data_IF_167884236559
#
_entry.id   IF_167884236559
#
_cell.length_a   1.000
_cell.length_b   1.000
_cell.length_c   1.000
_cell.angle_alpha   90.00
_cell.angle_beta   90.00
_cell.angle_gamma   90.00
#
_symmetry.space_group_name_H-M   'P 1'
#
loop_
_entity.id
_entity.type
_entity.pdbx_description
1 polymer ?
#
# COMPACT_ATOMS: atom_id res chain seq x y z
N UNK A 1 11.37 20.93 -6.67
CA UNK A 1 11.52 19.40 -6.78
C UNK A 1 10.37 18.65 -7.17
N UNK A 2 10.34 17.97 -8.50
CA UNK A 2 9.39 17.67 -9.40
C UNK A 2 9.64 15.47 -8.68
N UNK A 3 9.00 15.76 -7.48
CA UNK A 3 8.90 14.25 -7.39
C UNK A 3 7.94 13.77 -7.78
N UNK A 4 7.67 12.83 -8.54
CA UNK A 4 6.29 11.85 -8.88
C UNK A 4 5.24 11.56 -7.71
N UNK A 5 3.77 12.33 -7.67
CA UNK A 5 3.02 12.09 -6.59
C UNK A 5 1.57 11.94 -7.30
N UNK A 6 1.11 11.40 -6.64
CA UNK A 6 -0.66 10.57 -6.82
C UNK A 6 -1.61 11.63 -6.42
N UNK A 7 -1.52 12.14 -5.16
CA UNK A 7 -2.36 13.02 -4.46
C UNK A 7 -2.62 14.71 -5.18
N UNK A 8 -3.28 15.41 -5.03
CA UNK A 8 -3.49 16.63 -5.29
C UNK A 8 -2.82 17.69 -4.07
N UNK A 9 -2.21 18.67 -5.01
CA UNK A 9 -1.52 19.53 -3.56
C UNK A 9 -2.66 20.54 -2.87
N UNK A 10 -2.56 21.13 -1.71
CA UNK A 10 -3.93 21.88 -1.72
C UNK A 10 -3.07 23.36 -1.97
N UNK A 11 -4.21 24.06 -3.28
CA UNK A 11 -3.79 25.12 -3.54
C UNK A 11 -3.93 26.44 -2.82
N UNK A 12 -3.92 26.73 -1.92
CA UNK A 12 -4.34 27.89 -0.85
C UNK A 12 -3.16 29.01 -1.02
N UNK A 13 -3.44 30.15 -1.07
CA UNK A 13 -2.56 31.01 -1.19
C UNK A 13 -1.49 31.27 -0.44
N UNK A 14 -1.76 30.65 0.93
CA UNK A 14 -1.11 30.67 2.53
C UNK A 14 0.47 29.17 1.82
N UNK A 15 -0.27 28.59 1.24
CA UNK A 15 0.87 27.28 0.39
C UNK A 15 1.94 28.17 -0.21
N UNK A 16 1.92 29.05 -1.03
CA UNK A 16 2.63 29.23 -1.60
C UNK A 16 3.48 29.79 -1.51
N UNK A 17 3.21 31.13 -0.36
CA UNK A 17 3.94 31.88 0.58
C UNK A 17 5.23 30.95 1.39
N UNK A 18 4.61 29.78 1.83
CA UNK A 18 5.48 28.59 2.75
C UNK A 18 5.98 28.09 2.03
N UNK A 19 5.91 27.90 0.91
CA UNK A 19 6.85 26.88 -0.58
C UNK A 19 7.72 27.89 -0.55
N UNK A 20 7.39 29.23 -1.00
CA UNK A 20 9.17 30.00 -1.15
C UNK A 20 9.49 30.17 -0.09
N UNK A 21 9.58 30.33 1.38
CA UNK A 21 10.59 30.25 2.44
C UNK A 21 11.27 28.55 2.35
N UNK A 22 10.61 27.87 1.05
CA UNK A 22 11.77 26.41 1.56
C UNK A 22 13.03 26.49 0.48
N UNK A 23 13.78 25.79 1.14
CA UNK A 23 14.84 25.54 0.66
C UNK A 23 15.31 24.01 0.25
N UNK A 24 16.19 23.80 -0.29
CA UNK A 24 17.22 22.59 -0.72
C UNK A 24 18.51 22.50 -1.17
N UNK A 25 19.42 21.81 -1.01
CA UNK A 25 20.77 21.59 -1.01
C UNK A 25 21.04 20.35 -1.24
N UNK A 26 21.59 20.22 -2.38
CA UNK A 26 22.12 18.60 -2.60
C UNK A 26 23.31 18.76 -2.89
N UNK A 27 24.27 17.34 -2.46
CA UNK A 27 25.51 17.12 -2.61
C UNK A 27 25.68 16.19 -3.75
N UNK A 28 25.06 16.51 -4.94
CA UNK A 28 24.93 15.59 -6.47
C UNK A 28 24.28 16.83 -7.31
N UNK A 29 24.83 16.74 -8.61
CA UNK A 29 24.42 17.04 -9.81
C UNK A 29 22.65 17.26 -9.58
N UNK A 30 21.80 16.31 -9.09
CA UNK A 30 20.89 15.94 -9.66
C UNK A 30 20.10 15.05 -8.25
N UNK A 31 18.70 15.06 -8.20
CA UNK A 31 17.89 14.20 -7.74
C UNK A 31 17.63 12.62 -8.39
N UNK A 32 17.52 11.40 -8.15
CA UNK A 32 17.38 10.14 -8.59
C UNK A 32 16.61 10.41 -9.21
N UNK A 33 16.25 9.57 -10.31
CA UNK A 33 15.09 9.68 -11.40
C UNK A 33 13.67 8.96 -10.95
N UNK A 34 13.84 7.50 -10.17
CA UNK A 34 13.31 6.85 -9.44
C UNK A 34 12.74 7.90 -8.09
N UNK A 35 12.98 8.79 -7.68
CA UNK A 35 12.53 9.35 -6.33
C UNK A 35 11.56 10.03 -6.16
N UNK A 36 10.29 9.37 -5.14
CA UNK A 36 9.45 9.21 -4.71
C UNK A 36 8.75 10.47 -3.32
N UNK A 37 7.59 11.25 -3.24
CA UNK A 37 6.86 11.23 -2.16
C UNK A 37 5.92 9.77 -1.90
N UNK A 38 5.82 9.29 -0.94
CA UNK A 38 4.74 8.63 -0.60
C UNK A 38 4.20 9.01 0.74
N UNK A 39 2.58 8.63 0.44
CA UNK A 39 1.91 9.63 1.79
C UNK A 39 1.10 8.57 1.92
N UNK A 40 0.32 8.69 3.62
CA UNK A 40 -0.42 7.85 4.01
C UNK A 40 -2.02 7.52 3.04
N UNK A 41 -2.27 8.60 2.08
CA UNK A 41 -3.14 8.30 1.22
C UNK A 41 -2.36 7.70 0.03
N UNK A 42 -1.90 7.35 -0.55
CA UNK A 42 -1.19 7.07 -1.66
C UNK A 42 -1.61 5.67 -1.31
N UNK A 43 -0.90 5.33 0.39
CA UNK A 43 -1.20 3.71 0.45
C UNK A 43 -2.11 3.49 0.58
N UNK A 44 -3.31 4.01 1.57
CA UNK A 44 -5.04 4.11 1.18
C UNK A 44 -5.55 3.53 0.43
N UNK A 45 -5.52 4.28 -0.93
CA UNK A 45 -5.81 4.37 -2.33
C UNK A 45 -5.14 3.19 -3.20
N UNK A 46 -4.12 2.58 -2.71
CA UNK A 46 -3.50 1.56 -3.00
C UNK A 46 -4.66 0.33 -2.34
N UNK A 47 -4.64 0.10 -1.46
CA UNK A 47 -5.47 -0.71 -0.51
C UNK A 47 -6.86 -0.81 -0.95
N UNK A 48 -7.59 0.09 -1.06
CA UNK A 48 -9.01 0.51 -1.78
C UNK A 48 -9.36 0.22 -2.81
N UNK A 49 -8.34 0.49 -4.11
CA UNK A 49 -8.31 -0.11 -5.54
C UNK A 49 -8.21 -1.66 -5.52
N UNK A 50 -6.97 -2.52 -4.32
CA UNK A 50 -7.27 -4.04 -4.18
C UNK A 50 -8.72 -4.12 -3.97
N UNK A 51 -8.98 -3.55 -2.80
CA UNK A 51 -10.37 -4.41 -2.58
C UNK A 51 -11.37 -4.04 -3.65
N UNK A 52 -11.54 -3.01 -4.53
CA UNK A 52 -12.58 -2.64 -5.69
C UNK A 52 -12.21 -3.75 -6.68
N UNK A 53 -11.20 -4.47 -7.01
CA UNK A 53 -10.31 -5.22 -8.14
C UNK A 53 -11.15 -6.81 -7.47
N UNK A 54 -10.92 -7.31 -6.21
CA UNK A 54 -11.31 -8.10 -5.45
C UNK A 54 -13.14 -8.15 -5.52
N UNK A 55 -13.61 -7.32 -5.24
CA UNK A 55 -15.40 -7.27 -5.48
C UNK A 55 -15.78 -7.46 -6.61
N UNK A 56 -14.77 -6.58 -7.66
CA UNK A 56 -15.36 -6.75 -9.24
C UNK A 56 -15.15 -7.98 -9.28
N UNK A 57 -14.00 -9.23 -9.13
CA UNK A 57 -13.87 -10.46 -9.06
C UNK A 57 -14.87 -10.90 -8.67
N UNK A 58 -15.62 -11.64 -7.39
CA UNK A 58 -16.20 -11.66 -7.05
C UNK A 58 -17.78 -11.41 -7.20
N UNK A 59 -18.23 -10.15 -8.06
CA UNK A 59 -19.69 -10.28 -8.71
C UNK A 59 -19.28 -10.27 -9.83
N UNK A 60 -17.86 -10.62 -10.73
CA UNK A 60 -18.02 -11.30 -11.81
C UNK A 60 -18.28 -12.89 -11.67
N UNK A 61 -17.71 -13.31 -10.92
CA UNK A 61 -18.22 -14.59 -10.26
C UNK A 61 -19.30 -15.46 -10.01
N UNK A 62 -20.29 -14.42 -9.81
CA UNK A 62 -21.18 -14.73 -9.14
C UNK A 62 -22.34 -14.57 -10.18
N UNK A 63 -22.24 -13.67 -11.21
CA UNK A 63 -22.68 -13.26 -12.95
C UNK A 63 -22.44 -15.50 -13.51
N UNK A 64 -21.17 -15.33 -13.32
CA UNK A 64 -20.61 -16.80 -14.18
C UNK A 64 -21.30 -18.08 -13.65
N UNK A 65 -22.02 -17.91 -12.28
CA UNK A 65 -22.38 -19.03 -11.36
C UNK A 65 -23.67 -18.55 -11.64
N UNK A 66 -24.35 -17.65 -12.14
CA UNK A 66 -25.81 -17.81 -12.45
C UNK A 66 -26.06 -18.11 -14.04
N UNK A 67 -25.02 -17.90 -14.35
CA UNK A 67 -24.53 -18.08 -16.38
C UNK A 67 -25.05 -19.25 -15.90
N UNK A 68 -23.88 -20.39 -15.74
CA UNK A 68 -23.84 -21.86 -15.32
C UNK A 68 -24.98 -22.67 -15.18
N UNK A 69 -25.22 -21.88 -13.96
CA UNK A 69 -26.97 -23.05 -13.77
C UNK A 69 -27.97 -22.27 -14.74
N UNK A 70 -28.02 -21.56 -15.32
CA UNK A 70 -28.84 -20.87 -16.29
C UNK A 70 -28.74 -21.89 -17.62
N UNK A 71 -27.61 -21.95 -18.14
CA UNK A 71 -27.47 -23.09 -19.07
C UNK A 71 -27.87 -24.14 -18.57
N UNK A 72 -27.31 -24.93 -17.84
CA UNK A 72 -27.55 -26.26 -17.26
C UNK A 72 -29.04 -26.86 -16.57
N UNK A 73 -29.63 -26.14 -16.31
CA UNK A 73 -30.91 -26.27 -16.46
C UNK A 73 -32.00 -26.51 -17.46
N UNK A 74 -30.91 -26.62 -18.29
CA UNK A 74 -31.91 -26.53 -19.77
C UNK A 74 -33.09 -25.71 -20.11
N UNK A 75 -33.37 -24.35 -19.93
CA UNK A 75 -33.83 -23.42 -20.02
C UNK A 75 -33.80 -22.79 -21.13
N UNK A 76 -32.23 -23.27 -21.84
CA UNK A 76 -31.81 -22.48 -23.70
C UNK A 76 -32.52 -23.99 -24.64
N UNK A 77 -33.91 -23.38 -24.61
CA UNK A 77 -34.10 -24.34 -26.24
C UNK A 77 -33.67 -25.01 -27.16
N UNK A 78 -33.47 -25.70 -27.51
CA UNK A 78 -32.85 -26.73 -29.09
C UNK A 78 -31.83 -25.56 -29.44
N UNK A 79 -30.56 -25.17 -28.96
CA UNK A 79 -29.28 -24.47 -29.99
C UNK A 79 -29.40 -24.83 -31.34
N UNK A 80 -29.73 -24.19 -32.39
CA UNK A 80 -29.36 -24.51 -33.18
C UNK A 80 -28.67 -23.29 -34.26
N UNK A 81 -27.16 -23.72 -34.47
CA UNK A 81 -26.61 -22.53 -35.04
C UNK A 81 -26.69 -22.25 -36.75
N UNK A 82 -26.97 -21.27 -36.62
CA UNK A 82 -28.02 -20.31 -38.17
C UNK A 82 -26.73 -19.20 -38.42
N UNK A 83 -25.98 -18.72 -37.96
CA UNK A 83 -24.87 -17.96 -38.19
C UNK A 83 -23.51 -18.26 -37.64
N UNK A 84 -22.53 -17.66 -37.90
CA UNK A 84 -21.10 -17.54 -37.44
C UNK A 84 -21.19 -16.83 -36.38
N UNK A 85 -21.62 -16.10 -35.87
CA UNK A 85 -22.02 -14.81 -34.73
C UNK A 85 -22.50 -16.01 -33.68
N UNK A 86 -23.34 -16.84 -33.94
CA UNK A 86 -23.64 -18.01 -33.00
C UNK A 86 -22.73 -19.06 -32.05
N UNK A 87 -21.45 -19.03 -32.91
CA UNK A 87 -20.15 -19.74 -32.59
C UNK A 87 -19.96 -19.66 -30.64
N UNK A 88 -19.84 -17.97 -30.62
CA UNK A 88 -19.28 -17.78 -29.43
C UNK A 88 -20.38 -18.46 -27.86
N UNK A 89 -21.76 -18.56 -28.29
CA UNK A 89 -22.88 -19.51 -27.84
C UNK A 89 -22.62 -20.70 -27.77
N UNK A 90 -22.27 -21.54 -28.71
CA UNK A 90 -21.91 -22.86 -28.76
C UNK A 90 -20.57 -23.39 -28.19
N UNK A 91 -19.55 -22.45 -28.11
CA UNK A 91 -18.39 -22.50 -27.71
C UNK A 91 -18.92 -22.51 -25.73
N UNK A 92 -19.30 -21.75 -25.63
CA UNK A 92 -19.85 -21.39 -24.24
C UNK A 92 -20.46 -22.87 -23.43
N UNK A 93 -22.05 -23.00 -24.15
CA UNK A 93 -22.55 -24.29 -24.20
C UNK A 93 -21.72 -25.62 -24.11
N UNK A 94 -20.89 -25.31 -24.72
CA UNK A 94 -19.50 -26.63 -25.40
C UNK A 94 -18.95 -26.54 -23.35
N UNK A 95 -18.22 -25.65 -23.27
CA UNK A 95 -17.63 -25.22 -22.22
C UNK A 95 -18.45 -25.81 -20.67
N UNK A 96 -19.43 -25.57 -20.89
CA UNK A 96 -20.33 -25.48 -19.38
C UNK A 96 -20.97 -27.24 -19.42
N UNK A 97 -20.77 -27.51 -20.41
CA UNK A 97 -21.14 -29.35 -20.73
C UNK A 97 -20.20 -30.07 -20.25
N UNK A 98 -18.69 -29.60 -20.46
CA UNK A 98 -17.71 -30.46 -20.68
C UNK A 98 -16.75 -30.08 -19.34
N UNK A 99 -17.62 -29.04 -18.72
CA UNK A 99 -16.73 -28.90 -16.98
C UNK A 99 -17.76 -28.87 -16.17
N UNK A 100 -17.16 -28.94 -14.88
CA UNK A 100 -17.52 -29.07 -13.72
C UNK A 100 -17.67 -27.01 -13.37
N UNK A 101 -18.70 -26.88 -12.79
CA UNK A 101 -19.57 -25.13 -12.21
C UNK A 101 -18.04 -24.36 -11.67
N UNK A 102 -17.25 -25.55 -10.93
CA UNK A 102 -15.73 -24.45 -10.40
C UNK A 102 -14.86 -24.03 -11.61
N UNK A 103 -14.40 -25.20 -12.28
CA UNK A 103 -13.93 -25.47 -13.12
C UNK A 103 -14.64 -24.07 -14.38
N UNK A 104 -15.44 -24.21 -14.62
CA UNK A 104 -15.90 -23.17 -15.83
C UNK A 104 -15.48 -21.85 -15.15
N UNK A 105 -16.19 -21.46 -13.81
CA UNK A 105 -15.96 -20.17 -13.34
C UNK A 105 -14.47 -19.87 -13.00
N UNK A 106 -13.49 -20.63 -12.79
CA UNK A 106 -12.13 -20.45 -12.61
C UNK A 106 -11.21 -20.52 -14.05
N UNK A 107 -12.02 -21.06 -15.13
CA UNK A 107 -11.20 -20.91 -16.34
C UNK A 107 -11.78 -18.99 -16.93
N UNK A 108 -12.90 -18.49 -16.78
CA UNK A 108 -13.18 -17.14 -16.86
C UNK A 108 -13.09 -15.84 -16.17
N UNK A 109 -12.66 -16.33 -14.87
CA UNK A 109 -12.51 -15.05 -13.77
C UNK A 109 -11.06 -15.11 -13.14
N UNK A 110 -10.46 -13.84 -13.38
CA UNK A 110 -9.42 -13.47 -12.62
C UNK A 110 -9.22 -14.13 -11.65
N UNK A 111 -7.82 -14.11 -11.10
CA UNK A 111 -7.40 -14.62 -9.54
C UNK A 111 -7.71 -13.99 -8.99
N UNK A 112 -8.22 -13.83 -7.65
CA UNK A 112 -8.38 -12.98 -6.86
C UNK A 112 -7.06 -12.55 -6.21
N UNK A 113 -6.73 -11.32 -5.98
CA UNK A 113 -5.52 -10.81 -5.50
C UNK A 113 -5.75 -11.57 -4.11
N UNK A 114 -4.96 -12.11 -3.68
CA UNK A 114 -4.62 -13.28 -1.96
C UNK A 114 -5.34 -11.75 -1.42
N UNK A 115 -6.34 -12.00 -0.51
CA UNK A 115 -6.76 -11.37 0.60
C UNK A 115 -5.55 -11.27 1.69
N UNK A 116 -5.25 -10.19 1.48
CA UNK A 116 -3.87 -9.65 2.95
C UNK A 116 -4.63 -8.58 3.76
N UNK A 117 -4.59 -8.98 4.93
CA UNK A 117 -4.60 -7.79 5.85
C UNK A 117 -4.32 -6.56 5.49
N UNK A 118 -5.10 -5.51 6.12
CA UNK A 118 -4.75 -4.28 5.77
C UNK A 118 -3.08 -3.47 6.00
N UNK A 119 -2.66 -4.77 6.64
CA UNK A 119 -1.40 -4.13 7.22
C UNK A 119 -0.50 -4.61 6.30
N UNK A 120 -0.64 -5.50 5.60
CA UNK A 120 0.04 -6.60 4.81
C UNK A 120 -0.04 -5.71 3.24
N UNK A 121 -1.16 -5.10 3.04
CA UNK A 121 -1.41 -4.84 1.81
C UNK A 121 -0.76 -3.25 1.54
N UNK A 122 -0.54 -2.56 2.62
CA UNK A 122 0.40 -1.59 2.72
C UNK A 122 1.53 -1.68 3.23
N UNK A 123 2.19 -2.69 3.46
CA UNK A 123 3.87 -3.22 3.98
C UNK A 123 3.95 -4.13 1.72
N UNK A 124 3.18 -4.13 1.67
CA UNK A 124 3.51 -5.16 -0.29
C UNK A 124 3.63 -3.57 -0.95
N UNK A 125 3.15 -2.48 -0.47
CA UNK A 125 2.89 -0.90 -1.14
C UNK A 125 4.42 -0.52 -1.40
N UNK A 126 4.89 -0.59 -0.04
CA UNK A 126 6.33 0.12 0.10
C UNK A 126 7.54 -0.83 -0.70
N UNK A 127 7.13 -2.35 -0.53
CA UNK A 127 7.72 -3.18 -0.66
C UNK A 127 7.55 -2.86 -2.99
N UNK A 128 6.81 -2.90 -3.43
CA UNK A 128 6.47 -2.90 -4.81
C UNK A 128 7.05 -0.69 -5.08
N UNK A 129 6.97 -0.11 -4.30
CA UNK A 129 7.12 1.37 -4.49
C UNK A 129 8.73 1.57 -4.29
N UNK A 130 9.53 0.77 -3.31
CA UNK A 130 10.94 1.61 -3.19
C UNK A 130 11.76 0.68 -4.01
N UNK A 131 12.23 1.54 -5.00
CA UNK A 131 13.74 0.96 -5.24
C UNK A 131 14.88 1.38 -5.10
N UNK A 132 16.37 0.62 -5.73
CA UNK A 132 17.31 1.28 -5.54
C UNK A 132 17.47 2.71 -6.34
N UNK A 133 18.74 3.01 -5.01
CA UNK A 133 19.47 4.09 -5.57
C UNK A 133 18.63 5.48 -5.84
N UNK A 134 17.32 5.61 -4.65
CA UNK A 134 16.67 6.65 -4.97
C UNK A 134 16.63 7.42 -3.87
N UNK A 135 15.98 8.70 -3.26
CA UNK A 135 15.48 9.62 -2.60
C UNK A 135 13.61 8.92 -2.64
N UNK A 136 13.67 9.01 -0.83
CA UNK A 136 12.15 8.63 -0.72
C UNK A 136 11.43 9.83 0.55
N UNK A 137 10.90 10.61 0.07
CA UNK A 137 9.91 11.18 0.88
C UNK A 137 8.59 10.66 1.42
N UNK A 138 8.44 9.78 3.02
CA UNK A 138 7.95 9.47 3.32
C UNK A 138 6.69 10.29 4.49
N UNK A 139 5.67 10.19 4.21
CA UNK A 139 4.54 11.18 5.03
C UNK A 139 3.77 9.90 5.95
N UNK A 140 3.68 9.70 7.35
CA UNK A 140 3.31 8.79 8.15
C UNK A 140 3.49 7.78 7.37
N UNK A 141 4.17 6.65 7.48
CA UNK A 141 4.67 5.29 6.70
C UNK A 141 4.12 4.81 7.60
N UNK A 142 3.82 4.60 8.69
CA UNK A 142 3.26 3.65 9.54
C UNK A 142 1.52 3.37 9.91
N UNK A 143 0.76 4.53 9.25
CA UNK A 143 -0.45 4.13 9.33
C UNK A 143 -0.99 3.37 8.57
N UNK A 144 -2.18 2.43 9.00
CA UNK A 144 -2.60 1.57 8.78
C UNK A 144 -1.82 -0.26 8.90
N UNK A 145 -0.66 0.28 9.62
CA UNK A 145 0.50 -0.63 10.01
C UNK A 145 0.12 -1.12 11.20
N UNK A 146 -0.04 -2.83 11.91
CA UNK A 146 0.13 -2.92 13.00
C UNK A 146 1.52 -2.89 13.15
N UNK A 147 2.08 -2.68 15.00
CA UNK A 147 3.30 -2.95 15.73
C UNK A 147 4.06 -3.80 14.97
N UNK A 148 3.54 -5.00 15.04
CA UNK A 148 4.88 -5.76 14.08
C UNK A 148 5.09 -5.06 12.45
N UNK A 149 4.21 -5.08 11.89
CA UNK A 149 4.50 -4.50 10.50
C UNK A 149 5.09 -3.41 10.57
N UNK A 150 5.18 -2.48 11.44
CA UNK A 150 6.30 -1.45 11.50
C UNK A 150 7.55 -1.82 11.51
N UNK A 151 7.49 -2.80 13.03
CA UNK A 151 8.78 -3.38 12.58
C UNK A 151 9.66 -3.79 11.79
N UNK A 152 8.72 -4.41 10.85
CA UNK A 152 9.08 -4.96 9.59
C UNK A 152 9.55 -4.12 8.78
N UNK A 153 8.62 -2.79 8.68
CA UNK A 153 8.69 -1.92 7.47
C UNK A 153 10.06 -1.06 8.46
N UNK A 154 10.75 -0.73 9.40
CA UNK A 154 11.66 -0.48 9.88
C UNK A 154 13.09 -1.29 9.07
N UNK A 155 13.47 -2.34 9.25
CA UNK A 155 14.10 -3.39 9.06
C UNK A 155 13.94 -3.30 7.19
N UNK A 156 13.03 -2.99 6.76
CA UNK A 156 12.98 -2.84 5.39
C UNK A 156 13.67 -1.61 5.06
N UNK A 157 13.46 -0.75 5.28
CA UNK A 157 13.95 0.84 5.41
C UNK A 157 15.63 1.37 5.69
N UNK A 158 15.73 0.13 7.13
CA UNK A 158 17.37 0.14 7.17
C UNK A 158 17.86 -0.90 6.08
N UNK A 159 17.58 -1.62 5.68
CA UNK A 159 18.13 -2.96 4.67
C UNK A 159 18.29 -2.11 3.17
N UNK A 160 17.14 -0.99 2.71
CA UNK A 160 16.94 -0.51 1.53
C UNK A 160 18.49 0.82 1.73
N UNK A 161 18.32 1.57 2.85
CA UNK A 161 19.40 2.30 2.94
C UNK A 161 21.19 2.21 3.29
N UNK A 162 20.82 1.18 3.84
CA UNK A 162 21.95 0.09 3.89
C UNK A 162 22.66 -0.51 2.64
N UNK A 163 22.07 -1.27 1.47
CA UNK A 163 22.29 -1.93 0.94
C UNK A 163 22.01 -1.90 -0.69
N UNK A 164 20.65 -0.93 -0.65
CA UNK A 164 20.11 -0.51 -2.17
C UNK A 164 20.62 0.81 -2.29
N UNK A 165 21.03 1.44 -1.55
CA UNK A 165 21.77 3.02 -1.91
C UNK A 165 20.47 3.74 -2.02
N UNK A 166 19.34 3.68 -1.00
CA UNK A 166 18.07 4.32 -0.70
C UNK A 166 18.71 5.90 0.16
N UNK A 167 18.14 6.78 0.10
CA UNK A 167 18.10 8.05 1.20
C UNK A 167 16.37 7.76 1.78
N UNK A 168 15.93 8.36 2.91
CA UNK A 168 15.11 8.76 3.06
C UNK A 168 14.87 9.76 4.05
N UNK A 169 14.18 10.80 3.94
CA UNK A 169 13.20 11.52 4.93
C UNK A 169 12.01 11.31 4.96
N UNK A 170 11.47 11.21 6.16
CA UNK A 170 10.11 10.07 6.86
C UNK A 170 10.10 11.33 7.86
N UNK A 171 9.02 11.69 8.01
CA UNK A 171 7.33 12.21 8.88
C UNK A 171 6.82 11.21 9.75
N UNK A 172 6.88 11.55 11.33
CA UNK A 172 6.70 9.92 11.75
C UNK A 172 6.39 10.27 12.96
N UNK A 173 4.85 9.83 13.35
CA UNK A 173 4.60 9.45 15.17
C UNK A 173 4.88 8.30 15.65
N UNK A 174 5.16 7.64 14.88
CA UNK A 174 5.74 6.14 15.78
C UNK A 174 7.03 5.92 16.07
N UNK A 175 7.00 5.60 17.27
CA UNK A 175 7.82 5.15 18.16
C UNK A 175 8.84 3.89 17.40
N UNK A 176 8.25 2.63 16.76
CA UNK A 176 8.69 2.17 15.83
C UNK A 176 9.82 2.65 14.51
N UNK A 177 9.23 3.42 13.87
CA UNK A 177 10.16 4.48 12.80
C UNK A 177 10.87 5.24 13.45
N UNK A 178 11.06 5.60 14.66
CA UNK A 178 11.75 6.54 15.34
C UNK A 178 13.03 5.79 15.78
N UNK A 179 12.57 4.91 16.26
CA UNK A 179 13.78 3.63 16.32
C UNK A 179 14.48 3.27 14.97
N UNK A 180 14.52 3.63 14.05
CA UNK A 180 15.72 3.63 12.85
C UNK A 180 16.98 3.72 13.46
N UNK A 181 18.00 2.93 13.17
CA UNK A 181 19.25 2.70 13.31
C UNK A 181 19.87 3.81 12.37
N UNK A 182 20.94 5.01 13.07
CA UNK A 182 21.37 5.34 12.29
C UNK A 182 20.78 6.65 11.52
N UNK A 183 20.01 7.20 11.78
CA UNK A 183 18.80 8.32 11.49
C UNK A 183 19.25 9.17 12.33
N UNK A 184 19.39 10.15 11.43
CA UNK A 184 19.41 11.77 12.21
C UNK A 184 17.83 12.38 12.73
N UNK A 185 17.34 12.67 13.67
CA UNK A 185 16.17 12.94 13.97
C UNK A 185 15.99 14.17 14.07
N UNK A 186 15.20 15.18 13.96
CA UNK A 186 14.76 16.24 14.34
C UNK A 186 13.32 16.19 14.47
N UNK A 187 13.46 17.12 15.98
CA UNK A 187 12.40 17.39 16.82
C UNK A 187 11.91 18.40 16.71
N UNK A 188 10.52 18.58 15.82
CA UNK A 188 10.14 19.89 15.61
C UNK A 188 9.06 20.57 17.22
N UNK A 189 8.62 19.66 17.40
CA UNK A 189 8.01 20.17 19.03
C UNK A 189 9.26 21.37 20.03
N UNK A 190 10.38 21.26 19.73
CA UNK A 190 10.78 22.38 20.09
C UNK A 190 11.56 23.56 19.11
N UNK A 191 11.42 24.81 19.76
CA UNK A 191 11.81 25.69 19.28
C UNK A 191 12.78 26.62 19.86
N UNK A 192 14.22 26.70 18.97
CA UNK A 192 14.23 26.43 17.65
C UNK A 192 14.56 24.37 17.34
N UNK A 193 13.78 24.27 16.57
CA UNK A 193 13.85 22.70 16.16
C UNK A 193 15.40 21.91 17.03
N UNK A 194 15.13 20.67 17.39
CA UNK A 194 16.95 20.43 18.13
C UNK A 194 16.81 19.05 17.55
N UNK A 195 18.10 18.60 17.41
CA UNK A 195 18.38 17.07 16.92
C UNK A 195 18.57 16.40 18.29
N UNK A 196 17.77 15.31 18.68
CA UNK A 196 17.63 14.41 19.45
C UNK A 196 17.86 12.71 19.28
N UNK A 197 17.90 12.53 20.34
CA UNK A 197 17.63 10.92 20.42
C UNK A 197 16.61 10.35 20.12
N UNK A 198 15.74 9.62 19.51
CA UNK A 198 14.81 9.04 19.96
C UNK A 198 14.36 8.95 21.12
N UNK A 199 15.11 8.22 22.15
CA UNK A 199 14.73 7.99 23.29
C UNK A 199 14.53 9.16 24.20
N UNK A 200 14.67 10.64 23.73
CA UNK A 200 14.34 11.70 24.75
C UNK A 200 13.20 12.61 23.87
N UNK A 201 12.55 11.74 23.18
CA UNK A 201 11.39 12.48 22.61
C UNK A 201 10.49 12.46 23.31
N UNK A 202 9.29 13.58 23.43
CA UNK A 202 8.69 13.42 24.44
C UNK A 202 7.47 12.30 23.87
N UNK A 203 7.09 12.10 22.91
CA UNK A 203 6.29 11.06 22.49
C UNK A 203 6.72 9.97 22.80
N UNK A 204 7.73 9.61 22.42
CA UNK A 204 8.58 8.14 23.01
C UNK A 204 8.10 7.57 24.39
N UNK A 205 8.90 9.32 25.23
CA UNK A 205 8.76 8.48 26.94
C UNK A 205 7.76 8.76 27.58
N UNK A 206 6.36 9.03 26.73
CA UNK A 206 4.92 8.75 27.17
C UNK A 206 5.03 7.24 27.43
N UNK A 207 5.16 6.51 26.07
CA UNK A 207 4.90 5.21 25.78
C UNK A 207 5.95 4.54 26.68
N UNK A 208 6.91 4.42 27.14
CA UNK A 208 7.83 4.03 27.98
C UNK A 208 7.55 4.07 29.07
N UNK A 209 6.72 5.64 29.56
CA UNK A 209 6.51 5.56 31.34
C UNK A 209 5.42 4.91 31.29
N UNK A 210 4.69 5.08 30.51
CA UNK A 210 3.24 4.06 30.19
C UNK A 210 3.36 2.68 30.52
N UNK A 211 4.11 1.92 29.75
CA UNK A 211 4.66 0.78 29.98
C UNK A 211 5.17 0.30 31.08
N UNK A 212 6.36 0.91 31.61
CA UNK A 212 6.99 1.23 33.11
C UNK A 212 5.80 0.79 34.02
N UNK A 213 5.12 1.59 34.15
CA UNK A 213 3.92 1.70 35.29
C UNK A 213 2.93 0.43 35.31
N UNK A 214 2.83 -0.24 34.01
CA UNK A 214 2.01 -1.48 33.85
C UNK A 214 2.84 -2.66 33.72
N UNK A 215 4.19 -2.19 34.24
CA UNK A 215 5.03 -3.41 33.89
C UNK A 215 4.71 -5.42 35.02
N UNK A 216 4.01 -4.50 35.97
CA UNK A 216 3.51 -5.93 37.02
C UNK A 216 2.36 -6.86 36.15
N UNK A 217 1.47 -5.70 35.59
CA UNK A 217 0.80 -6.18 34.61
C UNK A 217 1.08 -7.51 33.30
N UNK A 218 2.09 -7.18 32.84
CA UNK A 218 3.18 -8.27 31.70
C UNK A 218 3.87 -9.06 32.61
N UNK A 219 3.99 -8.91 33.77
CA UNK A 219 5.53 -10.24 34.43
C UNK A 219 4.27 -10.94 35.34
N UNK A 220 3.49 -11.55 35.26
CA UNK A 220 2.34 -12.29 35.86
C UNK A 220 2.67 -14.23 35.11
#
# INVERSE_FOLDING_TARGET
>A
LKLERSAVYNKSSFFNDYVDLCGYTLKGTAIPANSRIITSDDVFDFMLNLRMLNEGIDSGREKLFEEYRKIKSGDNGKFRLRSLDDFEELKKLTSVRSNTQSMYVKKNVGVNVREQSNGESAFMYFAQKIEENALYLLDEPENSLSPQKQMELVRFLEDSARFYGCQFIIATHSTFVLSLKNAQIYDFDSCPAAVKRWTELENVRVYYNFFKQHRADFEK
#
